data_IF_124062165152
#
_entry.id   IF_124062165152
#
_cell.length_a   1.000
_cell.length_b   1.000
_cell.length_c   1.000
_cell.angle_alpha   90.00
_cell.angle_beta   90.00
_cell.angle_gamma   90.00
#
_symmetry.space_group_name_H-M   'P 1'
#
loop_
_entity.id
_entity.type
_entity.pdbx_description
1 polymer ?
#
# COMPACT_ATOMS: atom_id res chain seq x y z
N UNK A 1 -1.80 -23.77 -50.20
CA UNK A 1 -1.59 -23.21 -49.20
C UNK A 1 -2.44 -23.11 -48.49
N UNK A 2 -2.78 -23.43 -47.42
CA UNK A 2 -4.09 -23.61 -46.82
C UNK A 2 -2.93 -23.06 -45.08
N UNK A 3 -3.65 -21.68 -44.68
CA UNK A 3 -3.51 -21.08 -43.88
C UNK A 3 -4.70 -21.48 -42.60
N UNK A 4 -3.88 -22.36 -41.92
CA UNK A 4 -4.49 -23.00 -40.59
C UNK A 4 -5.22 -21.83 -39.85
N UNK A 5 -5.81 -20.98 -39.68
CA UNK A 5 -6.48 -19.66 -38.19
C UNK A 5 -6.31 -20.41 -37.04
N UNK A 6 -5.36 -20.05 -36.24
CA UNK A 6 -5.25 -20.69 -34.90
C UNK A 6 -6.10 -19.48 -33.83
N UNK A 7 -7.37 -20.05 -33.71
CA UNK A 7 -8.18 -19.34 -32.97
C UNK A 7 -8.27 -20.07 -31.82
N UNK A 8 -7.25 -19.47 -30.90
CA UNK A 8 -7.46 -18.75 -29.27
C UNK A 8 -8.41 -18.94 -28.96
N UNK A 9 -9.35 -19.72 -27.84
CA UNK A 9 -10.23 -19.36 -27.31
C UNK A 9 -9.95 -18.18 -26.08
N UNK A 10 -10.31 -17.08 -26.29
CA UNK A 10 -11.01 -16.19 -25.46
C UNK A 10 -11.21 -16.39 -24.18
N UNK A 11 -10.80 -16.53 -23.33
CA UNK A 11 -11.18 -17.26 -22.00
C UNK A 11 -12.03 -16.01 -21.59
N UNK A 12 -13.27 -16.57 -21.32
CA UNK A 12 -14.48 -15.97 -20.57
C UNK A 12 -13.82 -15.44 -19.18
N UNK A 13 -12.90 -14.69 -18.91
CA UNK A 13 -12.96 -13.70 -17.86
C UNK A 13 -13.72 -12.86 -17.47
N UNK A 14 -14.75 -13.28 -16.73
CA UNK A 14 -15.67 -12.40 -16.69
C UNK A 14 -15.36 -10.73 -15.63
N UNK A 15 -15.75 -9.19 -16.16
CA UNK A 15 -15.24 -8.07 -15.85
C UNK A 15 -14.90 -8.72 -14.50
N UNK A 16 -15.84 -9.13 -13.40
CA UNK A 16 -16.20 -9.50 -12.41
C UNK A 16 -14.60 -10.41 -11.84
N UNK A 17 -14.80 -11.64 -12.48
CA UNK A 17 -13.40 -12.42 -11.61
C UNK A 17 -12.32 -11.48 -12.25
N UNK A 18 -12.21 -10.95 -13.37
CA UNK A 18 -10.64 -9.63 -13.32
C UNK A 18 -10.19 -8.85 -12.32
N UNK A 19 -11.74 -8.08 -11.94
CA UNK A 19 -11.11 -7.23 -10.59
C UNK A 19 -11.16 -8.14 -9.35
N UNK A 20 -11.83 -8.87 -9.04
CA UNK A 20 -11.68 -10.22 -7.92
C UNK A 20 -9.74 -10.19 -8.06
N UNK A 21 -9.75 -10.81 -9.02
CA UNK A 21 -8.59 -11.50 -9.36
C UNK A 21 -7.10 -10.12 -9.10
N UNK A 22 -7.39 -8.82 -9.39
CA UNK A 22 -6.78 -8.07 -8.91
C UNK A 22 -5.70 -7.19 -8.30
N UNK A 23 -4.39 -6.94 -7.74
CA UNK A 23 -3.83 -6.50 -6.58
C UNK A 23 -4.13 -5.82 -5.92
N UNK A 24 -5.47 -5.28 -5.96
CA UNK A 24 -5.81 -3.59 -5.57
C UNK A 24 -7.45 -4.62 -4.61
N UNK A 25 -7.66 -5.64 -5.08
CA UNK A 25 -8.71 -6.36 -4.33
C UNK A 25 -7.72 -7.09 -3.37
N UNK A 26 -6.83 -7.77 -3.66
CA UNK A 26 -6.28 -8.70 -2.53
C UNK A 26 -5.53 -7.61 -1.39
N UNK A 27 -4.62 -6.53 -1.75
CA UNK A 27 -4.99 -5.24 -0.43
C UNK A 27 -6.26 -4.90 0.33
N UNK A 28 -7.37 -4.77 -0.54
CA UNK A 28 -8.37 -4.21 0.86
C UNK A 28 -8.92 -5.49 1.48
N UNK A 29 -8.42 -6.31 0.51
CA UNK A 29 -9.21 -7.73 1.58
C UNK A 29 -8.55 -8.30 2.52
N UNK A 30 -7.12 -8.15 2.40
CA UNK A 30 -5.79 -7.62 3.73
C UNK A 30 -6.04 -6.91 4.58
N UNK A 31 -6.53 -5.68 4.10
CA UNK A 31 -6.35 -4.72 4.66
C UNK A 31 -7.66 -4.97 5.98
N UNK A 32 -9.13 -4.88 4.86
CA UNK A 32 -10.36 -5.33 6.10
C UNK A 32 -10.10 -6.60 7.24
N UNK A 33 -9.44 -7.58 6.60
CA UNK A 33 -9.25 -8.87 7.32
C UNK A 33 -8.25 -8.57 8.68
N UNK A 34 -7.21 -7.56 8.55
CA UNK A 34 -5.97 -7.40 9.46
C UNK A 34 -7.32 -6.49 10.29
N UNK A 35 -7.96 -5.57 9.82
CA UNK A 35 -9.27 -4.25 10.61
C UNK A 35 -10.01 -5.52 11.27
N UNK A 36 -10.65 -6.11 11.13
CA UNK A 36 -11.87 -6.86 11.85
C UNK A 36 -10.82 -7.83 12.77
N UNK A 37 -9.83 -8.59 12.86
CA UNK A 37 -9.17 -9.49 13.45
C UNK A 37 -8.78 -8.82 14.31
N UNK A 38 -8.21 -7.44 14.17
CA UNK A 38 -8.01 -6.77 15.44
C UNK A 38 -8.67 -5.97 16.10
N UNK A 39 -10.05 -5.92 15.85
CA UNK A 39 -11.07 -5.15 16.34
C UNK A 39 -11.95 -6.26 17.41
N UNK A 40 -11.33 -7.61 16.88
CA UNK A 40 -11.90 -9.17 18.14
C UNK A 40 -10.71 -8.75 18.75
N UNK A 41 -9.18 -8.53 18.80
CA UNK A 41 -8.28 -9.13 19.82
C UNK A 41 -8.10 -8.52 20.19
N UNK A 42 -8.52 -6.99 20.51
CA UNK A 42 -8.13 -5.68 21.11
C UNK A 42 -9.48 -5.32 21.70
N UNK A 43 -10.02 -4.70 22.86
CA UNK A 43 -11.21 -4.22 22.95
C UNK A 43 -10.77 -2.32 22.78
N UNK A 44 -9.50 -2.20 22.93
CA UNK A 44 -9.31 -0.48 22.29
C UNK A 44 -8.91 -0.27 21.21
N UNK A 45 -9.04 -1.45 20.35
CA UNK A 45 -8.33 -1.12 18.43
C UNK A 45 -9.62 -0.08 17.96
N UNK A 46 -10.76 0.06 18.26
CA UNK A 46 -11.72 0.36 17.66
C UNK A 46 -12.19 1.61 18.69
N UNK A 47 -11.37 1.98 19.30
CA UNK A 47 -11.20 3.57 20.67
C UNK A 47 -10.87 4.72 20.07
N UNK A 48 -11.73 5.95 19.95
CA UNK A 48 -11.63 7.11 18.91
C UNK A 48 -10.01 7.88 19.38
N UNK A 49 -10.16 7.63 20.59
CA UNK A 49 -8.75 8.45 20.98
C UNK A 49 -7.31 7.57 20.42
N UNK A 50 -7.41 5.79 20.67
CA UNK A 50 -6.39 4.88 20.04
C UNK A 50 -6.66 4.87 18.40
N UNK A 51 -7.49 5.03 18.04
CA UNK A 51 -7.99 5.09 16.15
C UNK A 51 -6.95 6.64 15.91
N UNK A 52 -7.29 7.88 16.82
CA UNK A 52 -6.47 9.25 16.31
C UNK A 52 -5.07 9.08 16.75
N UNK A 53 -4.83 8.63 17.77
CA UNK A 53 -3.20 8.42 17.77
C UNK A 53 -2.42 7.60 17.17
N UNK A 54 -2.56 6.34 16.29
CA UNK A 54 -2.14 5.76 15.35
C UNK A 54 -2.37 6.53 13.77
N UNK A 55 -3.67 7.33 13.81
CA UNK A 55 -3.51 8.27 12.37
C UNK A 55 -2.87 9.24 12.37
N UNK A 56 -2.25 9.81 13.40
CA UNK A 56 -1.07 10.72 13.85
C UNK A 56 0.37 10.39 13.57
N UNK A 57 0.24 9.08 13.97
CA UNK A 57 1.74 8.31 13.46
C UNK A 57 1.59 7.80 12.19
N UNK A 58 0.62 7.54 11.67
CA UNK A 58 0.45 7.25 10.40
C UNK A 58 0.63 8.10 9.23
N UNK A 59 0.28 9.12 9.59
CA UNK A 59 -0.31 10.52 8.72
C UNK A 59 1.20 10.78 8.27
N UNK A 60 2.66 10.85 8.88
CA UNK A 60 3.39 11.25 8.70
C UNK A 60 4.25 10.58 7.31
N UNK A 61 4.19 9.21 7.91
CA UNK A 61 4.66 8.27 6.63
C UNK A 61 3.90 7.88 5.29
N UNK A 62 2.19 8.35 5.41
CA UNK A 62 1.61 8.51 4.40
C UNK A 62 2.14 9.65 3.65
N UNK A 63 2.05 10.95 4.24
CA UNK A 63 2.18 12.07 3.50
C UNK A 63 3.54 11.51 2.41
N UNK A 64 4.45 11.20 2.79
CA UNK A 64 5.72 10.75 2.32
C UNK A 64 5.29 9.92 0.92
N UNK A 65 5.25 8.84 1.53
CA UNK A 65 4.12 7.42 0.57
C UNK A 65 3.78 8.23 -0.21
N UNK A 66 2.73 9.13 -0.22
CA UNK A 66 1.89 10.07 -0.92
C UNK A 66 2.83 10.84 -2.23
N UNK A 67 3.56 11.40 -1.35
CA UNK A 67 4.58 12.32 -2.46
C UNK A 67 5.44 11.29 -3.65
N UNK A 68 5.72 10.39 -2.76
CA UNK A 68 7.24 9.03 -3.40
C UNK A 68 5.94 8.85 -4.98
N UNK A 69 5.21 7.71 -3.87
CA UNK A 69 3.57 7.86 -5.50
C UNK A 69 3.81 8.61 -6.63
N UNK A 70 3.35 9.89 -6.42
CA UNK A 70 3.53 10.51 -7.91
C UNK A 70 4.62 11.08 -8.31
N UNK A 71 6.16 10.86 -7.23
CA UNK A 71 7.30 10.76 -8.01
C UNK A 71 7.56 9.07 -9.22
N UNK A 72 7.05 8.37 -8.50
CA UNK A 72 6.73 7.00 -9.22
C UNK A 72 6.02 7.04 -10.49
N UNK A 73 5.02 7.52 -10.62
CA UNK A 73 3.95 8.07 -11.54
C UNK A 73 4.45 8.57 -12.52
N UNK A 74 4.82 9.86 -12.47
CA UNK A 74 5.99 10.73 -13.16
C UNK A 74 7.13 10.05 -13.88
N UNK A 75 7.52 8.89 -13.55
CA UNK A 75 8.68 7.76 -14.22
C UNK A 75 10.34 8.12 -13.48
N UNK A 76 9.92 8.95 -12.01
CA UNK A 76 11.08 9.22 -11.31
C UNK A 76 11.37 8.24 -10.47
N UNK A 77 12.54 7.19 -9.64
CA UNK A 77 12.42 6.27 -8.81
C UNK A 77 13.60 7.31 -7.89
N UNK A 78 12.91 8.48 -6.92
CA UNK A 78 13.97 9.23 -6.26
C UNK A 78 14.47 8.74 -4.80
N UNK A 79 15.34 7.83 -4.90
CA UNK A 79 15.72 7.77 -3.70
C UNK A 79 16.58 8.60 -2.75
N UNK A 80 16.74 9.46 -2.65
CA UNK A 80 16.99 10.65 -1.98
C UNK A 80 16.09 10.64 -1.49
N UNK A 81 14.58 10.80 -1.06
CA UNK A 81 13.63 10.65 0.15
C UNK A 81 14.36 9.84 1.19
N UNK A 82 14.79 8.57 0.85
CA UNK A 82 15.01 7.26 2.04
C UNK A 82 16.53 7.96 2.50
N UNK A 83 17.23 8.37 1.65
CA UNK A 83 18.81 8.87 2.25
C UNK A 83 18.63 9.83 3.36
N UNK A 84 17.65 11.16 2.79
CA UNK A 84 17.56 11.76 3.24
C UNK A 84 16.94 11.59 5.09
N UNK A 85 15.72 10.75 5.13
CA UNK A 85 15.27 10.32 6.14
C UNK A 85 16.41 9.76 7.03
N UNK A 86 17.13 8.39 6.35
CA UNK A 86 18.07 7.86 7.30
C UNK A 86 19.14 9.04 7.85
N UNK A 87 19.63 10.11 6.93
CA UNK A 87 20.60 10.97 7.97
C UNK A 87 20.01 11.67 8.88
N UNK A 88 18.86 12.34 8.42
CA UNK A 88 18.06 13.25 9.71
C UNK A 88 17.67 12.51 11.02
N UNK A 89 17.79 11.26 10.84
CA UNK A 89 17.05 10.28 11.61
C UNK A 89 18.36 9.81 12.73
N UNK A 90 19.35 9.23 12.06
CA UNK A 90 21.07 9.50 12.93
C UNK A 90 21.61 10.71 12.82
N UNK A 91 21.49 12.13 12.67
CA UNK A 91 21.89 13.05 13.09
C UNK A 91 21.03 13.20 14.63
N UNK A 92 19.60 13.30 14.34
CA UNK A 92 18.89 13.58 15.72
C UNK A 92 19.23 12.50 16.74
N UNK A 93 19.19 11.38 16.35
CA UNK A 93 19.82 9.64 17.51
C UNK A 93 21.38 10.17 18.25
N UNK A 94 22.18 11.07 17.48
CA UNK A 94 23.29 11.82 17.28
C UNK A 94 23.35 12.78 18.33
N UNK A 95 22.60 13.50 18.30
CA UNK A 95 22.39 14.54 19.11
C UNK A 95 21.58 15.09 20.48
N UNK A 96 20.97 13.61 20.41
CA UNK A 96 19.96 13.34 21.86
C UNK A 96 21.13 12.39 22.60
N UNK A 97 22.40 12.22 22.10
CA UNK A 97 23.17 11.18 23.07
C UNK A 97 24.01 12.17 23.84
#
# INVERSE_FOLDING_TARGET
MSTTSHHVPDRLQSPLARRLKSWETLLLGVALAIFIANSFASPYFLNAWNLSDATFNFTEKAMIAFAMALLIISGEIDLSVASIIALASTAMGAAVQ
#
